data_IF_035595252350
#
_entry.id   IF_035595252350
#
_cell.length_a   1.000
_cell.length_b   1.000
_cell.length_c   1.000
_cell.angle_alpha   90.00
_cell.angle_beta   90.00
_cell.angle_gamma   90.00
#
_symmetry.space_group_name_H-M   'P 1'
#
loop_
_entity.id
_entity.type
_entity.pdbx_description
1 polymer ?
#
# COMPACT_ATOMS: atom_id res chain seq x y z
N UNK A 1 50.90 -32.83 27.29
CA UNK A 1 49.29 -32.79 27.69
C UNK A 1 49.03 -31.55 28.63
N UNK A 2 48.63 -30.21 27.81
CA UNK A 2 47.98 -29.04 28.65
C UNK A 2 47.15 -28.89 28.33
N UNK A 3 46.17 -28.62 29.67
CA UNK A 3 44.75 -28.76 29.70
C UNK A 3 44.57 -27.07 29.58
N UNK A 4 43.48 -26.54 28.77
CA UNK A 4 43.32 -24.99 28.63
C UNK A 4 42.15 -25.10 29.25
N UNK A 5 41.88 -23.92 29.81
CA UNK A 5 40.94 -23.81 30.84
C UNK A 5 39.97 -22.94 30.39
N UNK A 6 38.98 -23.09 29.80
CA UNK A 6 38.02 -22.18 29.11
C UNK A 6 37.29 -21.09 30.63
N UNK A 7 37.24 -20.30 30.78
CA UNK A 7 36.60 -19.42 31.53
C UNK A 7 35.18 -18.71 30.66
N UNK A 8 34.41 -19.19 30.90
CA UNK A 8 32.70 -18.56 30.65
C UNK A 8 32.63 -17.70 31.73
N UNK A 9 32.48 -16.30 30.88
CA UNK A 9 32.08 -14.90 31.91
C UNK A 9 30.59 -14.68 31.60
N UNK A 10 29.53 -15.27 32.63
CA UNK A 10 28.51 -14.88 32.26
C UNK A 10 28.03 -13.44 32.67
N UNK A 11 28.35 -12.71 31.93
CA UNK A 11 27.85 -11.28 31.96
C UNK A 11 26.07 -10.91 31.74
N UNK A 12 25.48 -10.97 33.31
CA UNK A 12 23.76 -10.48 33.35
C UNK A 12 24.25 -9.05 33.52
N UNK A 13 23.59 -9.04 32.32
CA UNK A 13 23.20 -7.72 31.93
C UNK A 13 21.54 -7.66 32.53
N UNK A 14 20.97 -7.25 33.73
CA UNK A 14 19.82 -6.90 34.18
C UNK A 14 19.47 -5.18 33.01
N UNK A 15 18.83 -5.41 32.51
CA UNK A 15 17.98 -4.32 30.96
C UNK A 15 16.79 -4.09 31.73
N UNK A 16 16.45 -4.24 32.98
CA UNK A 16 14.73 -3.05 32.44
C UNK A 16 14.89 -1.84 31.78
N UNK A 17 14.50 -2.36 30.68
CA UNK A 17 13.46 -1.56 29.71
C UNK A 17 12.67 -2.98 28.72
N UNK A 18 11.17 -2.16 28.86
CA UNK A 18 9.96 -2.51 28.15
C UNK A 18 10.37 -2.89 26.64
N UNK A 19 10.77 -4.30 26.50
CA UNK A 19 11.24 -4.38 24.82
C UNK A 19 9.45 -3.89 24.33
N UNK A 20 9.12 -3.47 23.25
CA UNK A 20 8.23 -3.28 22.55
C UNK A 20 8.41 -4.75 22.08
N UNK A 21 6.94 -5.23 22.44
CA UNK A 21 6.61 -6.91 22.44
C UNK A 21 6.85 -6.75 20.54
N UNK A 22 7.31 -7.04 19.61
CA UNK A 22 7.18 -7.05 18.23
C UNK A 22 6.23 -8.30 17.98
N UNK A 23 5.47 -7.61 17.76
CA UNK A 23 4.12 -8.97 17.83
C UNK A 23 4.87 -9.57 15.96
N UNK A 24 4.71 -11.26 15.72
CA UNK A 24 5.65 -11.48 15.30
C UNK A 24 4.76 -10.92 13.73
N UNK A 25 5.55 -11.04 13.19
CA UNK A 25 5.25 -10.34 10.98
C UNK A 25 3.94 -11.79 11.08
N UNK A 26 2.54 -11.33 11.45
CA UNK A 26 1.89 -12.63 10.98
C UNK A 26 1.77 -12.33 9.47
N UNK A 27 1.88 -13.23 9.00
CA UNK A 27 2.15 -13.45 6.80
C UNK A 27 1.09 -12.38 6.29
N UNK A 28 0.19 -12.46 7.25
CA UNK A 28 -1.43 -11.19 7.07
C UNK A 28 -1.42 -9.85 7.39
N UNK A 29 -0.50 -9.80 7.97
CA UNK A 29 -0.12 -8.32 8.28
C UNK A 29 1.11 -7.11 7.43
N UNK A 30 1.28 -8.24 5.97
CA UNK A 30 2.24 -7.50 5.47
C UNK A 30 1.84 -8.17 3.84
N UNK A 31 1.81 -6.92 2.98
CA UNK A 31 1.42 -6.99 1.78
C UNK A 31 2.25 -6.61 0.74
N UNK A 32 2.42 -6.72 -0.55
CA UNK A 32 3.13 -6.72 -1.32
C UNK A 32 2.28 -5.89 -2.79
N UNK A 33 2.55 -4.76 -3.57
CA UNK A 33 1.85 -4.19 -4.49
C UNK A 33 3.10 -3.65 -5.82
N UNK A 34 2.77 -3.70 -6.67
CA UNK A 34 3.97 -3.42 -7.70
C UNK A 34 3.53 -2.23 -8.26
N UNK A 35 4.89 -1.30 -8.71
CA UNK A 35 3.98 -0.26 -9.82
C UNK A 35 5.28 0.00 -10.50
N UNK A 36 4.47 0.15 -11.65
CA UNK A 36 4.83 -0.18 -12.92
C UNK A 36 4.84 0.96 -14.16
N UNK A 37 6.08 1.39 -14.84
CA UNK A 37 5.61 2.29 -16.09
C UNK A 37 6.70 1.86 -17.60
N UNK A 38 6.61 2.37 -18.04
CA UNK A 38 7.82 2.29 -19.43
C UNK A 38 7.61 3.60 -19.78
N UNK A 39 9.17 4.19 -20.46
CA UNK A 39 9.88 5.10 -20.91
C UNK A 39 9.90 4.51 -22.39
N UNK A 40 9.39 5.24 -23.79
CA UNK A 40 9.66 5.07 -24.56
C UNK A 40 9.73 6.15 -25.12
N UNK A 41 10.75 6.03 -26.60
CA UNK A 41 11.07 7.22 -27.28
C UNK A 41 10.42 7.67 -28.43
N UNK A 42 9.58 6.67 -28.42
CA UNK A 42 8.37 7.27 -29.70
C UNK A 42 7.12 7.88 -29.53
N UNK A 43 7.14 9.03 -30.24
CA UNK A 43 5.45 9.62 -29.58
C UNK A 43 4.25 8.75 -29.62
N UNK A 44 3.75 8.56 -28.58
CA UNK A 44 2.66 7.76 -28.38
C UNK A 44 1.40 8.82 -27.86
N UNK A 45 0.36 8.54 -28.74
CA UNK A 45 -1.43 9.17 -28.88
C UNK A 45 -1.36 9.14 -27.44
N UNK A 46 -1.62 10.10 -26.46
CA UNK A 46 -2.09 9.88 -25.18
C UNK A 46 -3.82 9.25 -24.71
N UNK A 47 -4.29 8.22 -24.81
CA UNK A 47 -5.66 8.16 -24.85
C UNK A 47 -6.23 8.84 -23.76
N UNK A 48 -7.50 9.45 -24.33
CA UNK A 48 -8.67 10.43 -23.53
C UNK A 48 -8.45 9.77 -21.84
N UNK A 49 -8.80 10.54 -21.26
CA UNK A 49 -8.90 10.32 -20.05
C UNK A 49 -10.37 9.73 -19.33
N UNK A 50 -10.45 8.11 -18.74
CA UNK A 50 -11.38 7.39 -18.40
C UNK A 50 -12.51 8.27 -17.86
N UNK A 51 -14.16 8.04 -17.97
CA UNK A 51 -15.05 8.00 -17.29
C UNK A 51 -15.04 8.00 -15.84
N UNK A 52 -16.04 8.71 -14.59
CA UNK A 52 -15.69 7.67 -13.63
C UNK A 52 -16.78 6.61 -13.53
N UNK A 53 -15.86 5.70 -12.98
CA UNK A 53 -16.37 4.17 -12.46
C UNK A 53 -16.96 3.97 -11.30
N UNK A 54 -17.86 3.42 -11.11
CA UNK A 54 -18.60 3.19 -9.29
C UNK A 54 -17.46 2.73 -8.95
N UNK A 55 -17.31 2.29 -7.80
CA UNK A 55 -16.13 1.81 -6.69
C UNK A 55 -16.79 0.25 -6.67
N UNK A 56 -15.94 -0.87 -6.80
CA UNK A 56 -16.31 -1.92 -6.88
C UNK A 56 -15.59 -2.65 -5.69
N UNK A 57 -16.06 -3.12 -4.87
CA UNK A 57 -14.94 -4.04 -3.43
C UNK A 57 -14.40 -4.90 -4.08
N UNK A 58 -13.36 -4.78 -4.29
CA UNK A 58 -12.04 -5.90 -4.31
C UNK A 58 -12.45 -6.91 -3.72
N UNK A 59 -12.35 -7.96 -4.30
CA UNK A 59 -12.38 -9.59 -3.95
C UNK A 59 -11.69 -10.03 -2.69
N UNK A 60 -12.46 -10.49 -1.79
CA UNK A 60 -11.21 -11.25 -0.48
C UNK A 60 -10.09 -11.66 -0.75
N UNK A 61 -8.97 -10.99 -0.37
CA UNK A 61 -7.94 -12.32 -0.53
C UNK A 61 -7.33 -13.06 0.73
N UNK A 62 -7.64 -12.60 1.88
CA UNK A 62 -7.47 -13.46 2.79
C UNK A 62 -8.32 -14.68 3.14
N UNK A 63 -7.67 -15.50 3.89
CA UNK A 63 -8.44 -16.81 4.42
C UNK A 63 -9.60 -16.42 5.35
N UNK A 64 -10.51 -17.54 5.51
CA UNK A 64 -11.46 -16.89 5.71
C UNK A 64 -11.78 -17.08 7.81
N UNK A 65 -10.22 -17.65 8.36
CA UNK A 65 -10.13 -18.19 9.49
C UNK A 65 -9.30 -17.22 9.95
N UNK A 66 -9.08 -15.75 9.23
CA UNK A 66 -8.01 -14.72 9.60
C UNK A 66 -8.66 -13.65 10.23
N UNK A 67 -8.91 -12.90 11.21
CA UNK A 67 -9.75 -12.26 11.58
C UNK A 67 -8.90 -10.57 11.71
N UNK A 68 -7.68 -11.10 11.24
CA UNK A 68 -7.10 -9.11 11.24
C UNK A 68 -6.04 -9.34 10.02
N UNK A 69 -5.95 -8.64 9.21
CA UNK A 69 -4.79 -8.41 7.97
C UNK A 69 -5.37 -7.68 6.72
N UNK A 70 -4.07 -7.33 6.33
CA UNK A 70 -4.61 -6.55 4.98
C UNK A 70 -5.43 -7.40 3.78
N UNK A 71 -6.51 -7.12 3.60
CA UNK A 71 -7.27 -8.19 2.63
C UNK A 71 -6.78 -8.13 0.99
N UNK A 72 -6.48 -7.03 0.85
CA UNK A 72 -6.35 -6.01 -0.59
C UNK A 72 -5.34 -4.90 -1.11
N UNK A 73 -4.49 -5.15 -1.41
CA UNK A 73 -3.67 -4.06 -2.21
C UNK A 73 -3.41 -3.33 -3.40
N UNK A 74 -4.25 -3.08 -4.41
CA UNK A 74 -4.04 -2.71 -5.64
C UNK A 74 -2.23 -2.77 -6.03
N UNK A 75 -2.74 -3.32 -7.56
CA UNK A 75 -0.72 -2.44 -7.74
C UNK A 75 -1.11 -1.63 -9.27
N UNK A 76 0.34 -0.78 -9.21
CA UNK A 76 -0.31 0.79 -9.95
C UNK A 76 0.44 0.50 -11.04
N UNK A 77 -0.26 0.63 -12.09
CA UNK A 77 0.31 1.05 -13.47
C UNK A 77 0.56 2.41 -14.60
N UNK A 78 1.63 3.26 -14.72
CA UNK A 78 1.61 4.25 -14.83
C UNK A 78 1.43 4.42 -16.49
N UNK A 79 1.23 3.43 -17.15
CA UNK A 79 1.20 3.38 -18.55
C UNK A 79 2.74 3.69 -19.15
N UNK A 80 2.95 3.53 -20.49
CA UNK A 80 3.93 4.03 -21.19
C UNK A 80 3.93 5.68 -21.50
N UNK A 81 5.30 6.07 -21.07
CA UNK A 81 5.41 7.63 -20.87
C UNK A 81 6.20 7.46 -22.42
N UNK A 82 6.16 8.99 -23.16
CA UNK A 82 6.99 9.33 -23.78
C UNK A 82 8.28 10.12 -23.21
N UNK A 83 9.78 9.71 -24.07
CA UNK A 83 11.17 10.38 -23.43
C UNK A 83 10.80 12.06 -23.57
N UNK A 84 10.99 12.58 -22.23
CA UNK A 84 10.78 13.88 -22.00
C UNK A 84 12.16 14.59 -21.63
N UNK A 85 12.68 16.27 -22.17
CA UNK A 85 13.77 17.21 -21.03
C UNK A 85 13.37 17.81 -20.33
N UNK A 86 12.39 17.57 -19.56
CA UNK A 86 11.70 17.91 -18.92
C UNK A 86 10.99 16.86 -17.97
N UNK A 87 11.00 17.22 -16.52
CA UNK A 87 10.71 16.52 -15.42
C UNK A 87 8.68 16.34 -16.01
N UNK A 88 8.33 15.15 -15.99
CA UNK A 88 7.11 14.69 -16.07
C UNK A 88 6.22 13.56 -15.16
N UNK A 89 4.96 14.78 -14.41
CA UNK A 89 3.78 13.82 -13.73
C UNK A 89 2.72 13.20 -14.65
N UNK A 90 3.25 11.80 -14.17
CA UNK A 90 1.74 10.96 -14.88
C UNK A 90 0.95 10.65 -13.51
N UNK A 91 -0.20 10.39 -14.00
CA UNK A 91 -1.29 10.42 -12.87
C UNK A 91 -2.07 8.55 -12.81
N UNK A 92 -2.33 7.86 -11.96
CA UNK A 92 -3.10 6.55 -12.43
C UNK A 92 -3.98 6.71 -10.95
N UNK A 93 -5.48 6.58 -11.55
CA UNK A 93 -6.19 6.02 -10.10
C UNK A 93 -6.77 4.49 -10.51
N UNK A 94 -6.26 3.99 -11.40
CA UNK A 94 -6.93 2.31 -11.68
C UNK A 94 -5.71 1.18 -10.78
N UNK A 95 -6.44 -0.04 -10.68
CA UNK A 95 -5.97 -1.11 -9.81
C UNK A 95 -5.19 -1.54 -10.78
N UNK A 96 -4.10 -1.78 -11.39
CA UNK A 96 -3.95 -2.52 -12.85
C UNK A 96 -4.09 -3.84 -13.14
N UNK A 97 -4.26 -4.85 -12.22
CA UNK A 97 -5.07 -5.92 -12.51
C UNK A 97 -6.39 -6.20 -12.28
N UNK A 98 -7.19 -5.53 -11.84
CA UNK A 98 -8.86 -5.51 -11.32
C UNK A 98 -9.71 -4.96 -12.36
N UNK A 99 -10.44 -5.83 -13.06
CA UNK A 99 -11.57 -4.96 -14.04
C UNK A 99 -12.76 -5.19 -13.46
N UNK A 100 -14.01 -4.07 -13.28
CA UNK A 100 -15.02 -4.41 -12.83
C UNK A 100 -15.79 -5.53 -14.14
N UNK A 101 -17.18 -5.62 -13.84
CA UNK A 101 -18.33 -6.08 -14.92
C UNK A 101 -18.38 -4.73 -15.90
N UNK A 102 -18.18 -4.92 -17.35
CA UNK A 102 -19.32 -4.07 -17.91
C UNK A 102 -21.10 -3.70 -17.54
N UNK A 103 -21.14 -2.54 -17.33
CA UNK A 103 -22.21 -2.03 -17.21
C UNK A 103 -23.05 -2.19 -18.61
N UNK A 104 -23.98 -2.86 -18.76
CA UNK A 104 -24.91 -3.09 -19.98
C UNK A 104 -24.97 -2.06 -21.29
N UNK A 105 -23.86 -2.55 -21.90
CA UNK A 105 -23.34 -2.23 -23.13
C UNK A 105 -22.05 -1.02 -23.38
N UNK A 106 -21.38 -0.86 -22.02
CA UNK A 106 -20.21 -0.19 -22.37
C UNK A 106 -19.23 -1.39 -22.94
N UNK A 107 -18.68 -1.53 -23.86
CA UNK A 107 -17.61 -2.14 -24.16
C UNK A 107 -15.78 -1.67 -23.75
N UNK A 108 -16.38 -0.34 -23.65
CA UNK A 108 -14.86 0.43 -23.62
C UNK A 108 -14.07 0.23 -22.64
N UNK A 109 -12.53 0.03 -23.02
CA UNK A 109 -11.41 -0.49 -21.73
C UNK A 109 -11.68 0.27 -20.50
N UNK A 110 -12.51 1.44 -20.39
CA UNK A 110 -12.10 2.27 -19.41
C UNK A 110 -13.32 2.25 -18.72
N UNK A 111 -14.38 1.74 -19.23
CA UNK A 111 -15.37 1.22 -18.60
C UNK A 111 -15.05 0.29 -17.20
N UNK A 112 -14.30 -0.46 -17.27
CA UNK A 112 -14.30 -1.95 -16.65
C UNK A 112 -13.39 -1.46 -15.52
N UNK A 113 -12.58 -0.30 -15.30
CA UNK A 113 -11.43 -0.15 -14.66
C UNK A 113 -12.10 0.12 -13.34
N UNK A 114 -11.26 -0.76 -11.97
CA UNK A 114 -11.43 -0.70 -10.65
C UNK A 114 -10.40 0.78 -10.10
N UNK A 115 -11.00 1.48 -9.49
CA UNK A 115 -9.91 2.46 -8.77
C UNK A 115 -9.01 1.40 -7.82
N UNK A 116 -7.76 1.94 -7.71
CA UNK A 116 -6.45 1.43 -6.60
C UNK A 116 -6.92 1.68 -5.48
N UNK A 117 -6.92 0.66 -4.64
CA UNK A 117 -7.60 0.71 -3.24
C UNK A 117 -6.77 -0.34 -2.49
N UNK A 118 -7.15 -0.09 -1.19
CA UNK A 118 -6.50 -1.03 -0.21
C UNK A 118 -7.33 -1.17 0.74
N UNK A 119 -7.64 -2.52 1.42
CA UNK A 119 -8.43 -2.99 2.46
C UNK A 119 -7.98 -3.57 3.66
N UNK A 120 -8.48 -3.34 4.63
CA UNK A 120 -7.97 -3.96 6.06
C UNK A 120 -9.28 -4.59 6.85
N UNK A 121 -8.85 -6.05 6.99
CA UNK A 121 -10.41 -6.58 7.54
C UNK A 121 -9.67 -6.55 9.43
N UNK A 122 -10.68 -6.71 9.92
CA UNK A 122 -10.60 -6.37 11.38
C UNK A 122 -11.66 -6.96 11.99
N UNK A 123 -11.57 -8.52 12.25
CA UNK A 123 -13.13 -9.33 12.93
C UNK A 123 -12.50 -9.92 14.44
N UNK A 124 -11.17 -8.97 14.96
CA UNK A 124 -11.26 -9.99 16.22
C UNK A 124 -11.85 -9.46 17.40
N UNK A 125 -11.65 -10.28 18.10
CA UNK A 125 -12.35 -10.03 19.63
C UNK A 125 -12.19 -8.87 20.09
N UNK A 126 -13.27 -8.05 20.53
CA UNK A 126 -13.33 -7.00 21.63
C UNK A 126 -12.57 -6.82 22.47
N UNK A 127 -11.93 -7.90 22.88
CA UNK A 127 -10.78 -7.78 24.19
C UNK A 127 -9.38 -7.78 23.39
N UNK A 128 -8.90 -8.20 22.12
CA UNK A 128 -8.29 -8.49 21.37
C UNK A 128 -7.91 -7.07 20.30
N UNK A 129 -8.61 -6.31 20.45
CA UNK A 129 -8.83 -5.58 19.41
C UNK A 129 -8.16 -3.66 19.83
N UNK A 130 -7.31 -3.31 19.09
CA UNK A 130 -6.97 -2.15 19.48
C UNK A 130 -7.28 -1.57 18.39
N UNK A 131 -6.37 -0.10 18.21
CA UNK A 131 -6.03 0.62 16.97
C UNK A 131 -5.17 0.27 16.30
N UNK A 132 -5.10 0.66 15.24
CA UNK A 132 -3.68 0.06 14.00
C UNK A 132 -3.58 1.40 12.98
N UNK A 133 -1.63 0.74 12.78
CA UNK A 133 -1.93 1.91 11.54
C UNK A 133 -1.25 1.12 10.18
N UNK A 134 -0.97 1.47 8.88
CA UNK A 134 -0.70 0.82 8.09
C UNK A 134 0.90 1.69 7.54
N UNK A 135 2.06 1.00 7.58
CA UNK A 135 2.88 1.88 6.91
C UNK A 135 3.09 1.46 5.34
N UNK A 136 3.59 2.05 4.38
CA UNK A 136 4.36 1.61 3.55
C UNK A 136 5.68 2.28 2.97
N UNK A 137 6.62 1.36 2.32
CA UNK A 137 7.75 2.10 1.69
C UNK A 137 8.15 1.05 0.40
N UNK A 138 8.75 1.58 -0.01
CA UNK A 138 9.63 1.37 -1.64
C UNK A 138 11.00 0.42 -1.85
N UNK A 139 10.97 -0.64 -2.28
CA UNK A 139 12.11 -1.22 -2.57
C UNK A 139 12.63 -0.44 -3.74
N UNK A 140 13.87 0.61 -3.56
CA UNK A 140 14.60 1.51 -4.06
C UNK A 140 15.27 1.00 -5.87
N UNK A 141 14.94 -1.16 -5.89
CA UNK A 141 15.74 -1.33 -7.08
C UNK A 141 14.73 -1.08 -7.78
N UNK A 142 14.98 -1.48 -9.65
CA UNK A 142 14.68 -0.94 -10.66
C UNK A 142 13.44 -0.31 -11.06
N UNK A 143 13.43 0.98 -10.25
CA UNK A 143 12.96 1.96 -10.78
C UNK A 143 13.96 2.84 -10.87
N UNK A 144 13.01 4.26 -11.90
CA UNK A 144 13.86 5.14 -12.17
C UNK A 144 14.66 5.95 -11.07
N UNK A 145 15.72 6.33 -11.18
CA UNK A 145 16.84 7.08 -10.32
C UNK A 145 16.27 8.56 -10.32
N UNK A 146 15.12 8.94 -9.35
CA UNK A 146 14.97 10.34 -8.66
C UNK A 146 13.75 10.13 -9.14
N UNK A 147 12.78 8.97 -9.48
CA UNK A 147 11.63 9.35 -9.17
C UNK A 147 10.93 9.21 -8.63
N UNK A 148 9.81 9.66 -7.81
CA UNK A 148 9.33 10.16 -6.87
C UNK A 148 7.12 9.62 -6.92
N UNK A 149 6.90 8.50 -6.30
CA UNK A 149 5.59 8.46 -6.26
C UNK A 149 4.82 8.88 -5.17
N UNK A 150 3.85 9.52 -5.38
CA UNK A 150 2.87 9.99 -4.50
C UNK A 150 1.05 9.87 -4.39
N UNK A 151 0.87 9.39 -3.29
CA UNK A 151 -0.77 8.67 -3.39
C UNK A 151 -1.44 10.00 -2.65
N UNK A 152 -2.52 10.04 -2.79
CA UNK A 152 -3.52 10.40 -2.24
C UNK A 152 -4.72 10.26 -1.58
N UNK A 153 -4.31 8.89 -0.18
CA UNK A 153 -5.46 8.37 0.41
C UNK A 153 -6.62 9.16 1.00
N UNK A 154 -8.08 8.23 0.85
CA UNK A 154 -9.32 8.82 1.06
C UNK A 154 -10.16 7.33 1.80
N UNK A 155 -10.65 7.59 2.47
CA UNK A 155 -11.67 6.39 3.24
C UNK A 155 -12.86 6.52 2.01
N UNK A 156 -12.98 5.25 1.69
CA UNK A 156 -14.43 4.45 1.06
C UNK A 156 -15.24 4.23 2.10
N UNK A 157 -16.09 4.56 1.80
CA UNK A 157 -17.66 4.07 2.67
C UNK A 157 -18.28 3.31 1.56
N UNK A 158 -18.48 3.25 0.82
CA UNK A 158 -18.64 1.84 -0.23
C UNK A 158 -18.06 0.39 -0.30
N UNK A 159 -16.83 0.89 0.30
CA UNK A 159 -15.90 -0.39 0.59
C UNK A 159 -15.57 -0.93 2.03
N UNK A 160 -16.54 -0.70 2.55
CA UNK A 160 -16.01 -0.80 4.13
C UNK A 160 -17.48 -1.12 4.45
N UNK A 161 -17.37 -2.48 5.87
CA UNK A 161 -18.48 -2.75 6.11
C UNK A 161 -17.87 -2.63 7.82
N UNK A 162 -19.29 -3.18 8.58
CA UNK A 162 -19.24 -2.82 10.13
C UNK A 162 -19.17 -1.26 10.82
N UNK A 163 -18.58 -1.11 11.63
CA UNK A 163 -18.77 0.17 12.15
C UNK A 163 -17.56 1.30 12.10
N UNK A 164 -17.09 1.24 10.95
CA UNK A 164 -16.06 2.37 10.34
C UNK A 164 -16.34 3.35 9.62
N UNK A 165 -15.92 4.43 9.74
CA UNK A 165 -16.10 5.99 9.57
C UNK A 165 -14.78 6.43 9.52
N UNK A 166 -15.56 7.84 8.27
CA UNK A 166 -14.10 8.41 8.18
C UNK A 166 -13.25 9.06 9.00
N UNK A 167 -14.40 9.53 9.93
CA UNK A 167 -13.48 10.15 11.55
C UNK A 167 -13.55 9.06 12.62
N UNK A 168 -12.70 7.89 12.28
CA UNK A 168 -12.41 7.24 12.50
C UNK A 168 -10.60 6.87 12.06
N UNK A 169 -10.12 7.62 11.34
CA UNK A 169 -8.97 7.63 11.17
C UNK A 169 -8.23 8.85 10.55
N UNK A 170 -6.93 8.90 11.20
CA UNK A 170 -6.18 9.77 10.44
C UNK A 170 -5.61 9.41 9.36
N UNK A 171 -6.04 10.15 7.88
CA UNK A 171 -5.86 10.20 6.45
C UNK A 171 -4.86 11.21 6.01
N UNK A 172 -3.46 11.15 6.00
CA UNK A 172 -2.61 12.29 5.17
C UNK A 172 -3.42 12.42 3.71
N UNK A 173 -3.69 14.12 3.77
CA UNK A 173 -3.83 14.61 2.10
C UNK A 173 -3.21 13.86 1.22
N UNK A 174 -1.55 13.76 1.67
CA UNK A 174 -0.59 13.06 0.41
C UNK A 174 0.74 12.32 1.20
N UNK A 175 0.46 11.40 0.68
CA UNK A 175 1.82 10.17 1.12
C UNK A 175 2.77 10.31 0.12
N UNK A 176 4.46 10.45 0.38
CA UNK A 176 5.08 10.69 -0.52
C UNK A 176 5.86 9.28 -0.38
N UNK A 177 6.15 7.98 -1.34
CA UNK A 177 6.74 7.01 -1.22
C UNK A 177 8.45 6.68 -1.34
N UNK A 178 9.01 6.63 -0.35
CA UNK A 178 10.39 6.53 -0.67
C UNK A 178 10.59 4.95 -0.43
N UNK A 179 12.23 5.11 -0.32
CA UNK A 179 12.49 4.14 1.01
C UNK A 179 12.78 3.78 2.42
N UNK A 180 12.04 4.20 2.58
CA UNK A 180 11.73 4.33 3.90
C UNK A 180 10.13 4.02 4.37
N UNK A 181 10.02 3.41 5.39
CA UNK A 181 8.41 2.62 5.79
C UNK A 181 8.07 4.16 6.36
N UNK A 182 6.88 4.73 5.31
CA UNK A 182 6.32 5.65 5.55
C UNK A 182 5.00 5.49 6.62
N UNK A 183 4.61 6.27 7.18
CA UNK A 183 2.91 5.84 7.88
C UNK A 183 1.71 6.81 6.96
N UNK A 184 1.30 5.89 6.35
CA UNK A 184 -0.02 5.71 5.21
C UNK A 184 -1.24 6.20 5.93
N UNK A 185 -1.79 5.71 6.90
CA UNK A 185 -2.77 5.98 7.70
C UNK A 185 -2.75 5.19 9.26
N UNK A 186 -3.65 5.67 9.96
CA UNK A 186 -3.80 5.66 11.29
C UNK A 186 -5.71 5.20 11.86
N UNK A 187 -5.56 4.29 12.24
CA UNK A 187 -6.89 4.29 13.07
C UNK A 187 -6.93 4.87 14.79
N UNK A 188 -7.97 5.90 14.84
CA UNK A 188 -7.93 6.70 15.75
C UNK A 188 -8.87 6.05 17.05
N UNK A 189 -9.73 4.82 16.62
CA UNK A 189 -10.25 4.39 17.07
C UNK A 189 -10.50 2.61 16.81
N UNK A 190 -10.98 2.09 17.53
CA UNK A 190 -11.24 0.62 17.54
C UNK A 190 -12.37 0.61 16.31
N UNK A 191 -12.13 0.16 14.95
CA UNK A 191 -12.96 -0.45 14.23
C UNK A 191 -12.86 -2.01 13.63
N UNK A 192 -14.12 -2.33 13.78
CA UNK A 192 -15.16 -4.03 13.21
C UNK A 192 -15.53 -3.77 12.03
N UNK A 193 -14.65 -5.05 11.16
CA UNK A 193 -15.15 -4.97 9.76
C UNK A 193 -14.23 -5.08 8.42
N UNK A 194 -14.68 -5.21 7.17
CA UNK A 194 -13.78 -4.57 6.03
C UNK A 194 -13.82 -3.02 6.33
N UNK A 195 -12.39 -2.24 6.33
CA UNK A 195 -12.39 -1.37 6.19
C UNK A 195 -11.46 -0.48 4.26
N UNK A 196 -12.19 -0.15 3.86
CA UNK A 196 -11.50 0.65 2.38
C UNK A 196 -11.19 1.67 2.42
N UNK A 197 -9.92 2.10 1.06
CA UNK A 197 -9.46 3.14 1.16
C UNK A 197 -9.52 3.12 -0.11
N UNK A 198 -9.50 4.12 -0.80
CA UNK A 198 -8.73 4.76 -2.45
C UNK A 198 -7.46 4.64 -2.09
N UNK A 199 -6.20 4.57 -3.18
CA UNK A 199 -5.45 5.07 -2.82
C UNK A 199 -5.10 6.66 -3.85
N UNK A 200 -6.42 7.02 -4.18
CA UNK A 200 -6.31 8.33 -4.79
C UNK A 200 -5.62 8.43 -6.21
N UNK A 201 -5.38 9.56 -6.54
CA UNK A 201 -4.80 9.72 -7.90
C UNK A 201 -3.34 9.76 -8.21
N UNK A 202 -2.98 8.34 -7.62
CA UNK A 202 -1.33 8.04 -7.44
C UNK A 202 -0.47 9.30 -8.50
N UNK A 203 0.49 9.78 -8.25
CA UNK A 203 0.88 10.50 -8.89
C UNK A 203 2.53 10.18 -9.40
N UNK A 204 3.53 9.63 -10.27
CA UNK A 204 4.43 9.50 -10.81
C UNK A 204 5.29 10.71 -11.05
N UNK A 205 6.24 11.15 -10.89
CA UNK A 205 7.05 11.84 -11.34
C UNK A 205 8.36 11.48 -11.52
N UNK A 206 8.57 11.63 -13.27
CA UNK A 206 9.60 10.84 -13.62
C UNK A 206 10.99 12.24 -14.12
N UNK A 207 12.27 12.17 -13.78
CA UNK A 207 13.04 13.07 -14.28
C UNK A 207 13.12 13.19 -15.53
N UNK A 208 13.90 14.24 -15.92
CA UNK A 208 13.98 14.53 -16.99
C UNK A 208 15.43 13.88 -17.50
N UNK A 209 15.36 13.69 -18.68
CA UNK A 209 16.32 12.42 -19.19
C UNK A 209 16.46 11.01 -19.37
N UNK A 210 15.32 10.63 -18.13
CA UNK A 210 15.11 9.53 -18.05
C UNK A 210 15.45 8.10 -19.26
N UNK A 211 15.98 7.23 -18.84
CA UNK A 211 16.53 6.27 -19.80
C UNK A 211 15.09 5.65 -20.46
N UNK A 212 15.23 5.59 -21.77
CA UNK A 212 14.36 4.33 -22.33
C UNK A 212 14.26 3.14 -21.64
N UNK A 213 13.01 2.56 -21.44
CA UNK A 213 13.08 1.32 -20.82
C UNK A 213 11.86 1.16 -19.37
N UNK A 214 11.88 -0.45 -19.33
CA UNK A 214 10.87 -0.55 -18.84
C UNK A 214 11.55 -0.58 -16.80
N UNK A 215 10.29 0.35 -15.75
CA UNK A 215 10.71 0.42 -14.63
C UNK A 215 9.24 -0.29 -13.85
N UNK A 216 10.14 -0.88 -12.64
CA UNK A 216 9.31 -1.94 -11.61
C UNK A 216 9.88 -1.56 -10.48
N UNK A 217 8.95 -1.34 -9.57
CA UNK A 217 9.24 -1.53 -8.05
C UNK A 217 8.27 -1.90 -7.10
N UNK A 218 8.63 -2.55 -5.83
CA UNK A 218 7.89 -3.38 -5.18
C UNK A 218 7.13 -1.82 -3.96
N UNK A 219 5.96 -2.22 -3.27
CA UNK A 219 5.75 -1.43 -2.02
C UNK A 219 5.34 -2.29 -1.37
N UNK A 220 5.96 -2.41 -0.43
CA UNK A 220 5.76 -3.06 0.86
C UNK A 220 4.68 -2.58 1.86
N UNK A 221 3.90 -3.13 1.70
CA UNK A 221 2.57 -2.83 3.00
C UNK A 221 2.18 -3.52 4.47
N UNK A 222 2.51 -2.42 5.49
CA UNK A 222 2.67 -3.33 6.80
C UNK A 222 1.23 -2.98 8.26
N UNK A 223 0.66 -3.87 8.17
CA UNK A 223 -0.11 -3.30 8.89
C UNK A 223 -0.07 -3.39 10.45
N UNK A 224 0.37 -2.88 11.66
CA UNK A 224 0.73 -2.84 12.55
C UNK A 224 -0.23 -2.42 14.09
N UNK A 225 -0.74 -3.69 14.30
CA UNK A 225 -1.65 -3.36 15.46
C UNK A 225 -0.51 -2.11 16.88
N UNK A 226 -1.39 -1.38 17.16
CA UNK A 226 -1.03 -0.57 18.29
C UNK A 226 -1.21 -1.25 19.67
N UNK A 227 -0.46 -1.36 20.58
CA UNK A 227 -0.70 -1.64 22.01
C UNK A 227 -1.44 -1.05 22.40
N UNK A 228 -2.17 -1.28 23.48
CA UNK A 228 -3.10 -0.26 24.44
C UNK A 228 -2.19 -0.28 25.14
N UNK A 229 -2.27 1.68 25.44
CA UNK A 229 -1.77 2.43 26.25
C UNK A 229 -2.41 1.73 28.03
N UNK A 230 -1.29 1.22 28.87
CA UNK A 230 -1.55 0.99 29.95
C UNK A 230 -1.84 1.81 31.02
#
# INVERSE_FOLDING_TARGET
>A
MKKELIAVCCLTSIALGGAPTIFANDEHTQKESEVRTRVVLENIPVPPAPGPIPPIIPPETLPDDVDFGINYVSDLNFGDIDFSKTDQTIRTQWDANLRGTPEDGDDSEDANRIYSYLSVRDYRADSDRNTWRITVERTMAGFAQGATLTMFPTFSAEGSEGTARASDFTIPSSVTIDGTATDFLTSENVVTGHVGFTLGNAELVIPAYTIGGAYSTKLTWNLIAEPEEL
#
